data_IF_945070116410
#
_entry.id   IF_945070116410
#
_cell.length_a   1.000
_cell.length_b   1.000
_cell.length_c   1.000
_cell.angle_alpha   90.00
_cell.angle_beta   90.00
_cell.angle_gamma   90.00
#
_symmetry.space_group_name_H-M   'P 1'
#
loop_
_entity.id
_entity.type
_entity.pdbx_description
1 polymer ?
#
# COMPACT_ATOMS: atom_id res chain seq x y z
N UNK A 1 2.91 20.94 19.50
CA UNK A 1 3.90 18.95 18.77
C UNK A 1 2.94 18.22 18.94
N UNK A 2 2.12 18.20 17.68
CA UNK A 2 1.50 17.06 17.54
C UNK A 2 2.31 15.79 16.98
N UNK A 3 3.73 15.49 17.14
CA UNK A 3 3.95 14.39 16.08
C UNK A 3 3.91 13.22 16.62
N UNK A 4 3.98 12.75 18.19
CA UNK A 4 3.50 11.90 18.92
C UNK A 4 2.75 11.00 18.36
N UNK A 5 1.45 11.55 17.80
CA UNK A 5 0.52 9.84 17.43
C UNK A 5 0.02 9.92 16.06
N UNK A 6 0.78 10.74 15.58
CA UNK A 6 1.54 10.24 13.98
C UNK A 6 2.09 8.96 14.45
N UNK A 7 3.43 9.03 14.37
CA UNK A 7 3.98 8.09 14.53
C UNK A 7 3.84 6.77 15.22
N UNK A 8 2.47 7.10 16.44
CA UNK A 8 2.04 5.76 16.79
C UNK A 8 0.92 5.34 15.62
N UNK A 9 0.71 5.78 14.69
CA UNK A 9 -0.42 5.12 14.31
C UNK A 9 0.57 4.42 13.14
N UNK A 10 1.47 5.15 12.73
CA UNK A 10 1.93 4.36 12.20
C UNK A 10 2.50 3.45 12.37
N UNK A 11 3.66 3.31 13.53
CA UNK A 11 3.56 1.98 14.35
C UNK A 11 2.78 0.69 14.21
N UNK A 12 1.74 1.41 14.61
CA UNK A 12 0.65 0.22 14.86
C UNK A 12 0.19 -0.22 13.63
N UNK A 13 -0.24 0.62 12.32
CA UNK A 13 -0.17 0.30 10.79
C UNK A 13 1.04 -1.06 10.53
N UNK A 14 2.38 -0.78 10.52
CA UNK A 14 3.47 -1.13 10.77
C UNK A 14 3.31 -2.87 11.54
N UNK A 15 2.76 -2.53 12.59
CA UNK A 15 2.49 -4.07 13.51
C UNK A 15 1.45 -4.53 13.04
N UNK A 16 0.77 -4.16 12.57
CA UNK A 16 -0.71 -5.06 11.99
C UNK A 16 -0.06 -5.77 10.80
N UNK A 17 0.77 -5.30 9.95
CA UNK A 17 1.57 -5.98 8.80
C UNK A 17 2.52 -7.35 9.01
N UNK A 18 2.74 -7.19 11.08
CA UNK A 18 3.81 -8.30 11.12
C UNK A 18 2.76 -9.34 12.00
N UNK A 19 1.87 -9.50 12.07
CA UNK A 19 1.46 -10.96 12.60
C UNK A 19 -0.16 -10.76 11.28
N UNK A 20 0.31 -12.21 10.80
CA UNK A 20 0.04 -13.09 10.03
C UNK A 20 0.42 -13.83 9.00
N UNK A 21 1.84 -14.89 9.31
CA UNK A 21 2.29 -15.40 8.31
C UNK A 21 3.24 -16.09 8.68
N UNK A 22 2.17 -17.49 9.92
CA UNK A 22 2.97 -18.12 10.07
C UNK A 22 1.84 -19.45 10.04
N UNK A 23 2.27 -20.25 8.82
CA UNK A 23 2.38 -21.33 8.30
C UNK A 23 2.69 -22.00 9.35
N UNK A 24 2.04 -22.24 10.22
CA UNK A 24 1.63 -23.85 11.28
C UNK A 24 2.02 -24.84 10.47
N UNK A 25 2.97 -25.02 9.82
CA UNK A 25 2.57 -26.72 9.93
C UNK A 25 2.38 -27.39 11.20
N UNK A 26 1.17 -27.70 11.35
CA UNK A 26 0.63 -28.39 12.49
C UNK A 26 1.47 -30.22 12.79
N UNK A 27 2.91 -30.11 12.83
CA UNK A 27 3.25 -31.45 13.60
C UNK A 27 2.25 -32.04 14.63
N UNK A 28 0.98 -32.32 14.15
CA UNK A 28 0.32 -32.91 15.41
C UNK A 28 1.42 -34.76 15.01
N UNK A 29 2.41 -34.84 15.54
CA UNK A 29 2.70 -36.12 15.84
C UNK A 29 1.69 -37.18 16.52
N UNK A 30 1.21 -37.89 15.95
CA UNK A 30 0.64 -38.90 16.47
C UNK A 30 0.07 -40.03 15.05
N UNK A 31 1.14 -40.85 14.39
CA UNK A 31 1.62 -41.99 13.52
C UNK A 31 1.21 -40.98 12.01
N UNK A 32 2.19 -39.84 11.67
CA UNK A 32 2.43 -39.21 10.78
C UNK A 32 2.67 -39.86 9.49
N UNK A 33 1.74 -40.46 8.45
CA UNK A 33 1.54 -41.22 7.06
C UNK A 33 2.81 -40.00 6.55
N UNK A 34 3.40 -40.37 6.20
CA UNK A 34 4.66 -39.86 5.55
C UNK A 34 4.15 -39.74 4.19
N UNK A 35 3.33 -38.33 3.69
CA UNK A 35 3.14 -38.28 2.62
C UNK A 35 4.05 -37.58 1.58
N UNK A 36 3.63 -37.65 0.38
CA UNK A 36 4.61 -36.85 -0.45
C UNK A 36 4.12 -35.75 -0.46
N UNK A 37 5.74 -34.86 -1.02
CA UNK A 37 5.92 -33.46 -0.61
C UNK A 37 5.85 -32.80 -2.15
N UNK A 38 5.08 -32.18 -2.81
CA UNK A 38 5.21 -32.01 -4.46
C UNK A 38 5.17 -30.45 -4.04
N UNK A 39 5.82 -29.86 -4.45
CA UNK A 39 6.80 -28.72 -4.90
C UNK A 39 6.48 -28.39 -6.35
N UNK A 40 5.52 -26.83 -6.50
CA UNK A 40 5.25 -26.84 -8.40
C UNK A 40 5.92 -25.14 -8.14
N UNK A 41 6.82 -25.09 -9.14
CA UNK A 41 7.74 -24.20 -9.76
C UNK A 41 7.61 -23.58 -10.94
N UNK A 42 6.56 -22.77 -11.38
CA UNK A 42 6.53 -22.16 -12.73
C UNK A 42 5.37 -23.36 -13.86
N UNK A 43 6.61 -24.19 -14.35
CA UNK A 43 6.57 -25.30 -15.29
C UNK A 43 7.16 -26.20 -14.95
N UNK A 44 7.78 -26.69 -13.45
CA UNK A 44 8.87 -27.09 -13.42
C UNK A 44 7.44 -27.85 -11.83
N UNK A 45 7.60 -29.25 -11.85
CA UNK A 45 7.02 -29.86 -11.00
C UNK A 45 8.39 -30.89 -9.97
N UNK A 46 8.02 -30.95 -8.58
CA UNK A 46 9.67 -31.88 -8.31
C UNK A 46 8.84 -32.35 -7.24
N UNK A 47 9.05 -33.71 -7.27
CA UNK A 47 8.21 -34.82 -6.45
C UNK A 47 9.24 -34.74 -4.70
N UNK A 48 8.60 -35.41 -3.66
CA UNK A 48 9.78 -35.83 -2.78
C UNK A 48 8.92 -37.19 -1.94
N UNK A 49 9.93 -38.09 -1.97
CA UNK A 49 9.38 -39.45 -1.70
C UNK A 49 9.56 -38.96 -0.48
N UNK A 50 8.17 -39.86 0.56
CA UNK A 50 8.36 -39.34 1.62
C UNK A 50 9.01 -40.36 2.61
N UNK A 51 9.56 -41.52 2.10
CA UNK A 51 10.29 -42.77 3.05
C UNK A 51 11.58 -41.52 2.84
N UNK A 52 12.69 -42.31 4.04
CA UNK A 52 13.84 -41.69 4.29
C UNK A 52 14.59 -43.04 3.40
N UNK A 53 15.28 -42.97 2.53
CA UNK A 53 15.88 -44.45 1.84
C UNK A 53 17.16 -43.14 1.78
N UNK A 54 18.00 -43.44 2.59
CA UNK A 54 19.86 -42.61 2.84
C UNK A 54 20.81 -44.00 1.81
N UNK A 55 20.59 -45.09 1.68
CA UNK A 55 21.67 -46.04 1.95
C UNK A 55 21.13 -46.50 -0.04
N UNK A 56 19.97 -46.41 0.11
CA UNK A 56 19.46 -47.43 -1.57
C UNK A 56 18.90 -46.70 -2.62
N UNK A 57 19.62 -47.20 -3.60
CA UNK A 57 18.77 -46.43 -5.09
C UNK A 57 17.44 -46.44 -5.11
N UNK A 58 16.91 -45.21 -5.49
CA UNK A 58 15.58 -45.26 -5.64
C UNK A 58 15.16 -45.02 -6.61
N UNK A 59 14.14 -45.49 -7.02
CA UNK A 59 13.51 -46.39 -7.97
C UNK A 59 11.70 -45.31 -8.21
N UNK A 60 11.64 -44.37 -9.02
CA UNK A 60 10.94 -43.78 -9.78
C UNK A 60 10.29 -44.75 -10.90
N UNK A 61 8.47 -44.98 -10.13
CA UNK A 61 7.69 -45.09 -11.55
C UNK A 61 6.39 -44.07 -11.71
N UNK A 62 6.18 -43.97 -12.33
CA UNK A 62 4.94 -43.94 -13.02
C UNK A 62 3.80 -44.62 -13.84
N UNK A 63 2.62 -44.20 -13.44
CA UNK A 63 1.76 -46.01 -13.80
C UNK A 63 2.12 -47.25 -14.49
N UNK A 64 2.83 -47.76 -13.48
CA UNK A 64 4.15 -48.40 -13.49
C UNK A 64 4.80 -49.02 -13.76
N UNK A 65 5.30 -47.42 -14.82
CA UNK A 65 6.32 -48.07 -15.48
C UNK A 65 7.76 -47.39 -15.07
N UNK A 66 8.92 -47.86 -15.06
CA UNK A 66 9.94 -47.40 -14.75
C UNK A 66 10.67 -45.80 -15.67
N UNK A 67 10.42 -44.96 -14.80
CA UNK A 67 10.87 -43.70 -15.06
C UNK A 67 12.53 -43.37 -14.99
N UNK A 68 12.82 -43.15 -14.12
CA UNK A 68 14.24 -43.15 -13.83
C UNK A 68 14.69 -44.12 -12.30
N UNK A 69 16.10 -44.43 -12.23
CA UNK A 69 17.47 -45.02 -11.47
C UNK A 69 17.77 -43.93 -10.78
N UNK A 70 17.42 -43.38 -9.71
CA UNK A 70 18.29 -42.03 -9.48
C UNK A 70 18.58 -41.86 -7.88
N UNK A 71 19.75 -41.91 -7.18
CA UNK A 71 20.09 -41.77 -5.91
C UNK A 71 19.08 -40.57 -5.06
N UNK A 72 18.50 -39.66 -5.72
CA UNK A 72 17.82 -38.41 -5.24
C UNK A 72 16.55 -39.17 -4.67
N UNK A 73 16.36 -38.32 -3.54
CA UNK A 73 14.91 -38.33 -3.15
C UNK A 73 14.15 -37.54 -3.61
N UNK A 74 14.38 -36.69 -4.38
CA UNK A 74 13.46 -35.52 -5.33
C UNK A 74 13.68 -36.13 -6.69
N UNK A 75 12.33 -36.29 -7.43
CA UNK A 75 12.23 -36.45 -8.84
C UNK A 75 11.82 -34.84 -9.39
N UNK A 76 12.55 -34.39 -10.62
CA UNK A 76 12.20 -32.98 -11.07
C UNK A 76 11.61 -33.50 -12.38
N UNK A 77 10.44 -33.00 -12.81
CA UNK A 77 9.92 -33.15 -13.67
C UNK A 77 9.81 -31.45 -14.35
N UNK A 78 10.72 -31.29 -15.73
CA UNK A 78 10.94 -30.16 -16.34
C UNK A 78 9.82 -29.86 -17.51
N UNK A 79 8.87 -29.15 -17.84
CA UNK A 79 7.91 -29.03 -18.69
C UNK A 79 6.88 -29.69 -18.27
N UNK A 80 6.70 -29.71 -17.48
CA UNK A 80 5.17 -30.44 -16.97
C UNK A 80 3.84 -30.68 -17.65
N UNK A 81 3.61 -31.31 -18.14
CA UNK A 81 2.29 -31.13 -19.06
C UNK A 81 0.85 -32.10 -17.87
N UNK A 82 -0.08 -31.68 -18.01
CA UNK A 82 -1.25 -31.78 -17.55
C UNK A 82 -1.97 -33.04 -18.38
N UNK A 83 -1.69 -33.14 -19.51
CA UNK A 83 -2.21 -34.47 -20.31
C UNK A 83 -1.05 -35.46 -20.61
N UNK A 84 0.13 -35.41 -20.44
CA UNK A 84 1.24 -36.49 -20.24
C UNK A 84 1.94 -36.91 -18.94
N UNK A 85 1.99 -35.64 -18.42
CA UNK A 85 2.78 -36.18 -17.28
C UNK A 85 1.84 -36.26 -15.50
N UNK A 86 0.49 -36.17 -16.07
CA UNK A 86 -0.60 -36.47 -15.02
C UNK A 86 -0.81 -38.41 -14.76
N UNK A 87 -1.03 -38.87 -13.56
CA UNK A 87 -0.68 -40.28 -13.48
C UNK A 87 -0.39 -40.59 -11.71
N UNK A 88 -0.50 -41.92 -11.91
CA UNK A 88 0.17 -42.49 -10.61
C UNK A 88 1.47 -42.30 -10.60
N UNK A 89 2.27 -41.68 -9.41
CA UNK A 89 3.96 -42.20 -9.42
C UNK A 89 3.89 -42.65 -8.02
N UNK A 90 5.27 -43.33 -8.16
CA UNK A 90 5.33 -43.86 -7.17
C UNK A 90 6.86 -44.32 -6.47
N UNK A 91 7.46 -43.92 -5.87
CA UNK A 91 8.78 -44.44 -4.82
C UNK A 91 8.81 -45.65 -4.33
N UNK A 92 10.28 -46.31 -4.74
CA UNK A 92 10.07 -47.62 -4.43
C UNK A 92 11.95 -47.69 -4.25
N UNK A 93 12.40 -48.78 -3.23
CA UNK A 93 13.38 -48.70 -2.97
C UNK A 93 13.74 -50.53 -3.07
N UNK A 94 14.72 -51.18 -3.23
CA UNK A 94 15.11 -52.99 -3.44
C UNK A 94 14.00 -53.18 -1.97
N UNK A 95 13.81 -53.12 -0.93
CA UNK A 95 13.05 -53.85 -0.42
C UNK A 95 12.19 -53.34 0.33
N UNK A 96 11.90 -52.10 -0.12
CA UNK A 96 10.64 -51.06 0.75
C UNK A 96 9.60 -50.39 -0.51
N UNK A 97 8.72 -50.61 -0.88
CA UNK A 97 7.56 -49.80 -1.77
C UNK A 97 6.84 -48.73 -1.43
N UNK A 98 6.89 -47.59 -1.81
CA UNK A 98 5.99 -46.98 -0.54
C UNK A 98 4.47 -46.75 -1.60
N UNK A 99 3.60 -45.71 -0.74
CA UNK A 99 2.47 -45.69 -1.10
C UNK A 99 2.27 -44.61 -2.64
N UNK A 100 1.29 -45.39 -3.46
CA UNK A 100 1.05 -44.43 -4.88
C UNK A 100 0.31 -43.18 -4.12
N UNK A 101 0.67 -41.85 -5.23
CA UNK A 101 0.09 -40.32 -5.61
C UNK A 101 -0.47 -40.69 -6.57
N UNK A 102 -1.71 -39.87 -6.67
CA UNK A 102 -2.34 -39.62 -8.03
C UNK A 102 -2.01 -37.98 -7.88
N UNK A 103 -0.73 -37.59 -8.84
CA UNK A 103 -0.39 -36.21 -9.47
C UNK A 103 -1.42 -35.79 -10.79
N UNK A 104 -2.34 -34.85 -10.74
CA UNK A 104 -2.56 -33.94 -11.38
C UNK A 104 -3.05 -32.73 -10.87
N UNK A 105 -1.90 -31.93 -12.06
CA UNK A 105 -0.81 -30.33 -11.98
C UNK A 105 -1.32 -29.64 -12.77
N UNK A 106 -1.83 -28.14 -12.84
CA UNK A 106 -1.98 -27.60 -14.12
C UNK A 106 -0.46 -26.67 -13.81
N UNK A 107 0.06 -26.36 -14.37
CA UNK A 107 1.17 -25.63 -14.52
C UNK A 107 1.39 -24.44 -15.60
N UNK A 108 2.38 -23.34 -15.38
CA UNK A 108 1.84 -21.94 -16.36
C UNK A 108 3.37 -20.93 -16.25
N UNK A 109 4.00 -21.05 -17.68
CA UNK A 109 5.19 -19.93 -17.52
C UNK A 109 4.60 -18.55 -16.89
N UNK A 110 4.65 -18.11 -15.69
CA UNK A 110 5.18 -16.78 -15.27
C UNK A 110 3.36 -16.52 -14.73
N UNK A 111 2.38 -17.59 -14.20
CA UNK A 111 2.09 -17.96 -12.98
C UNK A 111 1.63 -17.41 -11.64
N UNK A 112 1.54 -16.86 -11.28
CA UNK A 112 1.86 -16.10 -9.95
C UNK A 112 0.84 -16.55 -8.67
N UNK A 113 0.92 -17.47 -8.24
CA UNK A 113 -0.30 -18.43 -7.07
C UNK A 113 -0.81 -16.83 -6.25
N UNK A 114 -1.84 -16.83 -6.54
CA UNK A 114 -2.92 -15.36 -5.78
C UNK A 114 -3.21 -15.76 -5.02
N UNK A 115 -2.51 -16.05 -3.62
CA UNK A 115 -3.19 -16.59 -2.56
C UNK A 115 -4.76 -15.33 -1.93
N UNK A 116 -4.99 -15.44 -0.87
CA UNK A 116 -6.27 -14.36 -0.44
C UNK A 116 -5.07 -13.52 0.23
N UNK A 117 -3.74 -13.94 0.70
CA UNK A 117 -2.84 -13.24 2.07
C UNK A 117 -1.99 -12.59 0.86
N UNK A 118 -1.75 -12.87 0.10
CA UNK A 118 -1.29 -12.00 -0.92
C UNK A 118 -2.02 -10.87 -1.56
N UNK A 119 -3.15 -11.56 -2.31
CA UNK A 119 -3.81 -10.30 -2.27
C UNK A 119 -4.24 -9.23 -1.45
N UNK A 120 -4.81 -9.37 0.41
CA UNK A 120 -5.30 -8.62 0.76
C UNK A 120 -3.68 -8.02 1.02
N UNK A 121 -2.44 -8.07 0.98
CA UNK A 121 -1.26 -7.71 1.26
C UNK A 121 -1.36 -6.59 0.10
N UNK A 122 -1.77 -6.54 -1.22
CA UNK A 122 -1.45 -5.64 -2.04
C UNK A 122 -2.17 -4.52 -1.89
N UNK A 123 -3.55 -5.06 -1.51
CA UNK A 123 -4.36 -3.68 -1.13
C UNK A 123 -4.31 -3.19 -0.04
N UNK A 124 -3.82 -4.05 1.34
CA UNK A 124 -3.20 -2.78 2.46
C UNK A 124 -2.17 -2.05 2.04
N UNK A 125 -1.27 -2.71 1.78
CA UNK A 125 -0.18 -1.66 0.77
C UNK A 125 -0.36 -0.36 0.20
N UNK A 126 -1.52 -0.69 -0.83
CA UNK A 126 -1.57 0.27 -1.71
C UNK A 126 -2.43 1.52 -0.81
N UNK A 127 -3.36 0.95 -0.05
CA UNK A 127 -4.14 2.23 1.15
C UNK A 127 -2.80 2.94 1.84
N UNK A 128 -1.97 2.09 2.62
CA UNK A 128 -0.93 2.54 3.42
C UNK A 128 -0.15 3.98 2.30
N UNK A 129 0.28 3.75 0.88
CA UNK A 129 1.02 4.34 -0.26
C UNK A 129 0.27 5.83 -0.26
N UNK A 130 -1.36 5.36 -0.62
CA UNK A 130 -2.22 6.51 -1.02
C UNK A 130 -2.37 7.37 0.18
N UNK A 131 -2.73 7.16 1.77
CA UNK A 131 -2.56 7.76 2.54
C UNK A 131 -1.44 8.58 2.91
N UNK A 132 -0.56 8.05 2.77
CA UNK A 132 1.16 8.38 3.18
C UNK A 132 1.35 9.13 2.42
N UNK A 133 1.03 9.66 0.60
CA UNK A 133 0.79 10.38 0.10
C UNK A 133 0.04 11.59 0.23
N UNK A 134 -1.37 11.89 0.30
CA UNK A 134 -2.38 12.27 0.87
C UNK A 134 -1.56 13.50 2.07
N UNK A 135 -1.31 12.31 3.47
CA UNK A 135 -0.57 13.19 4.47
C UNK A 135 0.68 13.77 4.01
N UNK A 136 1.31 13.58 3.44
CA UNK A 136 2.46 14.14 2.61
C UNK A 136 2.31 15.78 2.03
N UNK A 137 1.30 15.28 1.08
CA UNK A 137 0.81 16.66 0.48
C UNK A 137 -0.30 17.53 1.47
N UNK A 138 -0.90 17.04 2.34
CA UNK A 138 -1.51 17.66 3.21
C UNK A 138 -0.46 18.67 4.43
N UNK A 139 0.91 17.93 4.66
CA UNK A 139 1.44 18.40 5.52
C UNK A 139 2.22 19.42 4.70
N UNK A 140 2.93 19.37 3.61
CA UNK A 140 3.83 19.69 2.56
C UNK A 140 2.84 21.48 2.65
N UNK A 141 1.65 21.85 1.81
CA UNK A 141 0.59 22.22 1.88
C UNK A 141 0.18 23.05 2.70
N UNK A 142 0.31 23.02 4.35
CA UNK A 142 0.14 23.38 5.89
C UNK A 142 1.56 24.33 5.73
N UNK A 143 2.49 23.24 5.61
CA UNK A 143 3.48 24.22 5.93
C UNK A 143 3.69 25.63 5.00
N UNK A 144 3.57 25.08 3.52
CA UNK A 144 3.18 26.32 2.66
C UNK A 144 2.71 27.43 3.18
N UNK A 145 1.66 27.09 3.49
CA UNK A 145 0.33 28.18 4.27
C UNK A 145 1.16 29.05 5.35
N UNK A 146 2.45 28.54 5.81
CA UNK A 146 2.99 29.69 6.73
C UNK A 146 4.07 29.80 6.33
N UNK A 147 4.89 29.55 5.04
CA UNK A 147 5.51 30.45 4.36
C UNK A 147 4.65 31.38 3.52
N UNK A 148 3.76 31.40 3.30
CA UNK A 148 3.15 32.28 2.81
C UNK A 148 2.73 33.80 3.43
N UNK A 149 3.55 34.60 3.80
CA UNK A 149 3.45 35.79 4.33
C UNK A 149 1.39 36.05 3.70
N UNK A 150 1.01 36.65 4.98
CA UNK A 150 -0.46 36.57 3.81
C UNK A 150 0.14 37.52 2.73
N UNK A 151 -0.53 37.19 1.77
CA UNK A 151 -0.85 38.03 0.94
C UNK A 151 -2.35 38.80 0.80
N UNK A 152 -1.74 39.97 1.88
CA UNK A 152 -2.78 41.11 1.35
C UNK A 152 -3.75 40.83 0.08
N UNK A 153 -4.58 39.98 0.24
CA UNK A 153 -6.00 40.44 -1.23
C UNK A 153 -6.11 41.69 -1.28
N UNK A 154 -5.05 41.72 -2.86
CA UNK A 154 -4.83 43.14 -3.74
C UNK A 154 -3.54 43.74 -3.99
N UNK A 155 -3.02 42.34 -4.36
CA UNK A 155 -2.11 42.49 -5.54
C UNK A 155 -2.72 42.94 -6.98
N UNK A 156 -3.75 44.12 -7.25
CA UNK A 156 -4.54 44.36 -8.56
C UNK A 156 -3.96 45.91 -8.71
N UNK A 157 -3.26 45.99 -9.63
CA UNK A 157 -2.59 47.48 -10.19
C UNK A 157 -2.95 48.89 -8.76
N UNK A 158 -1.69 49.32 -8.92
CA UNK A 158 -1.28 50.53 -8.04
C UNK A 158 -2.12 51.54 -7.20
N UNK A 159 -0.87 50.47 -5.96
CA UNK A 159 -1.30 51.33 -4.69
C UNK A 159 0.42 51.50 -3.96
N UNK A 160 0.60 52.94 -4.22
CA UNK A 160 1.73 53.80 -3.43
C UNK A 160 2.09 53.17 -2.20
N UNK A 161 3.33 52.99 -1.75
CA UNK A 161 3.61 52.94 -0.28
C UNK A 161 3.19 53.75 0.30
N UNK A 162 2.29 53.75 0.99
CA UNK A 162 1.83 54.65 1.91
C UNK A 162 3.31 55.64 3.41
N UNK A 163 3.81 56.66 2.64
CA UNK A 163 4.36 57.26 3.43
C UNK A 163 4.31 57.51 4.83
N UNK A 164 5.53 57.51 5.70
CA UNK A 164 5.35 57.97 6.93
C UNK A 164 4.86 59.06 7.48
N UNK A 165 3.57 58.64 8.70
CA UNK A 165 2.21 59.92 8.98
C UNK A 165 3.35 61.37 8.89
N UNK A 166 2.50 61.93 7.96
CA UNK A 166 2.54 63.16 7.64
C UNK A 166 0.85 63.78 7.83
N UNK A 167 0.73 64.20 8.81
CA UNK A 167 -0.66 64.79 8.57
C UNK A 167 -0.88 65.92 7.60
N UNK A 168 -1.56 65.43 6.68
CA UNK A 168 -2.93 66.15 5.71
C UNK A 168 -3.13 67.50 6.24
N UNK A 169 -2.18 68.02 5.11
CA UNK A 169 -3.19 69.64 5.68
C UNK A 169 -4.86 69.46 5.08
N UNK A 170 -5.28 70.59 5.90
CA UNK A 170 -6.63 70.44 5.97
C UNK A 170 -7.18 71.03 4.36
N UNK A 171 -7.91 70.26 4.16
CA UNK A 171 -8.32 70.96 2.27
C UNK A 171 -8.63 72.19 1.98
N UNK A 172 -7.59 72.94 1.34
CA UNK A 172 -7.54 74.35 0.94
C UNK A 172 -8.93 74.69 0.88
N UNK A 173 -10.02 75.81 2.05
CA UNK A 173 -10.97 76.09 1.90
C UNK A 173 -11.34 76.99 0.49
N UNK A 174 -12.41 76.12 -0.64
CA UNK A 174 -12.68 76.75 -1.81
C UNK A 174 -13.17 78.51 -1.97
N UNK A 175 -12.54 79.59 -2.07
CA UNK A 175 -12.95 80.76 -2.24
C UNK A 175 -14.34 80.90 -2.16
N UNK A 176 -15.34 80.35 -2.89
CA UNK A 176 -16.60 80.62 -3.43
C UNK A 176 -17.47 80.28 -2.31
N UNK A 177 -17.18 79.16 -1.23
CA UNK A 177 -17.77 79.39 0.07
C UNK A 177 -16.95 79.98 1.33
N UNK A 178 -17.95 80.91 2.21
CA UNK A 178 -17.48 80.99 3.48
C UNK A 178 -17.41 79.51 4.12
N UNK A 179 -16.46 79.78 5.09
CA UNK A 179 -16.01 78.93 6.78
C UNK A 179 -17.10 78.50 7.53
N UNK A 180 -18.13 77.27 7.69
CA UNK A 180 -19.03 77.01 8.06
C UNK A 180 -18.85 77.25 9.66
N UNK A 181 -19.57 78.39 10.32
CA UNK A 181 -19.34 78.67 11.68
C UNK A 181 -20.07 77.26 12.47
N UNK A 182 -19.59 76.74 12.90
CA UNK A 182 -19.62 75.82 14.15
C UNK A 182 -20.17 76.13 15.31
N UNK A 183 -21.94 76.55 15.21
CA UNK A 183 -22.01 76.63 17.13
C UNK A 183 -23.81 77.21 16.81
N UNK A 184 -24.32 77.96 15.14
CA UNK A 184 -25.30 78.85 15.06
C UNK A 184 -25.57 77.85 13.94
N UNK A 185 -27.39 77.63 14.02
CA UNK A 185 -28.07 76.77 13.02
C UNK A 185 -28.30 78.09 12.02
N UNK A 186 -28.23 77.35 10.78
CA UNK A 186 -28.33 78.34 9.43
C UNK A 186 -29.33 78.48 9.40
N UNK A 187 -30.24 79.35 8.60
CA UNK A 187 -32.14 79.70 8.33
C UNK A 187 -32.50 78.45 7.18
N UNK A 188 -32.00 77.59 6.90
CA UNK A 188 -32.01 76.48 6.00
C UNK A 188 -31.54 75.03 6.22
N UNK A 189 -30.92 74.91 7.19
CA UNK A 189 -30.64 73.69 8.30
C UNK A 189 -31.80 72.29 8.52
N UNK A 190 -33.12 73.34 8.26
CA UNK A 190 -34.22 72.39 8.59
C UNK A 190 -35.25 71.90 7.21
N UNK A 191 -34.18 71.79 6.18
CA UNK A 191 -34.84 70.98 5.34
C UNK A 191 -35.04 69.76 4.71
N UNK A 192 -33.89 68.69 5.24
CA UNK A 192 -33.76 67.42 5.19
C UNK A 192 -33.67 66.37 6.18
N UNK A 193 -34.97 66.44 6.75
CA UNK A 193 -36.26 65.53 7.28
C UNK A 193 -36.95 65.14 6.89
N UNK A 194 -36.79 64.03 5.54
CA UNK A 194 -37.67 63.04 5.29
C UNK A 194 -37.22 62.22 6.09
N UNK A 195 -37.78 61.59 6.57
CA UNK A 195 -37.79 60.13 7.25
C UNK A 195 -39.13 59.15 6.78
N UNK A 196 -38.20 57.96 6.63
CA UNK A 196 -39.27 56.76 6.26
C UNK A 196 -39.87 57.02 4.40
#
# INVERSE_FOLDING_TARGET
MPSGNLWRVLGLCLLSVGTWGQEDSEETATDALKTYKVSISGNRVELTCPEDFETEPLTWEKNNQKIADTYEKHLLLDNFSEMENSGYYTCSTKEKKSHRIYLKARVCENCVEVDVTAVATIIIVDICVTLGLLLLVYYWSKRRKVKAKPVTRGAGAGGRPRGQNRERPPPVPNPDYEPIRKGQRDLYSGLNQRGI
#
